data_IF_133121849705
#
_entry.id   IF_133121849705
#
_cell.length_a   1.000
_cell.length_b   1.000
_cell.length_c   1.000
_cell.angle_alpha   90.00
_cell.angle_beta   90.00
_cell.angle_gamma   90.00
#
_symmetry.space_group_name_H-M   'P 1'
#
loop_
_entity.id
_entity.type
_entity.pdbx_description
1 polymer ?
#
# COMPACT_ATOMS: atom_id res chain seq x y z
N UNK A 1 23.69 -8.93 16.24
CA UNK A 1 22.73 -7.70 16.48
C UNK A 1 21.96 -7.74 15.89
N UNK A 2 20.62 -7.35 16.01
CA UNK A 2 19.34 -6.86 15.07
C UNK A 2 19.99 -5.30 14.34
N UNK A 3 19.68 -5.57 13.05
CA UNK A 3 19.80 -4.52 12.41
C UNK A 3 18.66 -3.66 12.50
N UNK A 4 19.27 -2.35 12.36
CA UNK A 4 18.37 -0.70 13.05
C UNK A 4 17.28 -1.22 11.41
N UNK A 5 15.96 -0.65 12.61
CA UNK A 5 14.67 -0.71 11.54
C UNK A 5 13.75 -1.98 11.27
N UNK A 6 13.17 -2.85 12.42
CA UNK A 6 12.15 -3.73 12.48
C UNK A 6 11.25 -3.26 11.35
N UNK A 7 11.04 -2.45 11.07
CA UNK A 7 9.67 -1.93 10.28
C UNK A 7 9.96 -2.55 9.05
N UNK A 8 11.04 -2.35 8.40
CA UNK A 8 11.30 -2.82 7.02
C UNK A 8 11.22 -4.71 6.77
N UNK A 9 10.14 -5.02 6.37
CA UNK A 9 9.99 -6.49 5.73
C UNK A 9 10.76 -6.84 4.84
N UNK A 10 11.66 -7.77 5.13
CA UNK A 10 12.76 -8.00 3.92
C UNK A 10 12.04 -9.16 2.63
N UNK A 11 10.58 -10.03 3.43
CA UNK A 11 10.46 -10.96 2.64
C UNK A 11 9.50 -9.83 1.51
N UNK A 12 9.67 -8.73 1.64
CA UNK A 12 9.33 -7.70 0.46
C UNK A 12 10.27 -7.92 -0.78
N UNK A 13 11.39 -8.30 -0.71
CA UNK A 13 12.55 -8.18 -1.31
C UNK A 13 12.59 -9.83 -1.69
N UNK A 14 11.68 -10.45 -2.26
CA UNK A 14 12.37 -11.99 -2.77
C UNK A 14 13.45 -12.26 -4.02
N UNK A 15 13.70 -11.61 -4.50
CA UNK A 15 14.53 -11.58 -5.83
C UNK A 15 15.57 -10.35 -5.68
N UNK A 16 15.51 -9.28 -4.33
CA UNK A 16 16.82 -8.65 -4.25
C UNK A 16 17.30 -7.99 -3.41
N UNK A 17 18.12 -7.39 -2.58
CA UNK A 17 19.11 -7.17 -1.28
C UNK A 17 17.89 -6.52 -0.77
N UNK A 18 17.65 -6.43 0.27
CA UNK A 18 16.47 -5.59 1.00
C UNK A 18 17.58 -4.50 1.78
N UNK A 19 17.39 -3.35 1.14
CA UNK A 19 18.09 -1.73 1.27
C UNK A 19 18.00 -2.06 2.08
N UNK A 20 18.84 -1.00 2.75
CA UNK A 20 19.65 -0.70 4.40
C UNK A 20 18.90 0.64 5.07
N UNK A 21 18.63 1.37 3.68
CA UNK A 21 17.56 2.90 3.90
C UNK A 21 16.98 2.42 2.16
N UNK A 22 15.85 3.81 2.28
CA UNK A 22 15.51 3.66 1.50
C UNK A 22 14.74 5.63 1.08
N UNK A 23 15.73 5.80 0.14
CA UNK A 23 15.16 7.08 -0.62
C UNK A 23 13.69 7.46 -1.21
N UNK A 24 14.13 7.93 -2.03
CA UNK A 24 12.30 8.46 -2.17
C UNK A 24 11.56 7.78 -3.17
N UNK A 25 12.13 6.86 -4.12
CA UNK A 25 12.36 6.03 -5.01
C UNK A 25 11.95 4.81 -4.60
N UNK A 26 13.08 3.88 -3.49
CA UNK A 26 12.86 2.83 -2.99
C UNK A 26 11.77 3.22 -1.95
N UNK A 27 11.54 4.35 -1.49
CA UNK A 27 10.44 4.20 -0.50
C UNK A 27 8.72 3.71 -1.45
N UNK A 28 8.36 4.68 -2.43
CA UNK A 28 7.72 4.24 -3.62
C UNK A 28 8.08 2.82 -3.67
N UNK A 29 8.67 2.08 -3.89
CA UNK A 29 8.49 0.90 -4.42
C UNK A 29 8.28 -0.05 -3.07
N UNK A 30 8.96 0.13 -2.24
CA UNK A 30 8.52 -0.24 -1.18
C UNK A 30 7.16 -0.35 -0.90
N UNK A 31 6.08 0.71 -0.52
CA UNK A 31 4.74 1.14 -0.36
C UNK A 31 4.08 0.30 -1.70
N UNK A 32 4.60 0.02 -3.15
CA UNK A 32 3.82 -1.03 -4.34
C UNK A 32 4.23 -2.40 -3.36
N UNK A 33 5.23 -2.72 -3.45
CA UNK A 33 5.53 -4.29 -2.75
C UNK A 33 4.30 -4.71 -1.84
N UNK A 34 4.61 -3.77 -0.48
CA UNK A 34 3.77 -3.83 0.78
C UNK A 34 2.17 -4.04 0.03
N UNK A 35 1.73 -2.93 -0.66
CA UNK A 35 1.13 -3.06 -1.42
C UNK A 35 0.18 -4.41 -1.98
N UNK A 36 1.33 -4.75 -2.75
CA UNK A 36 0.90 -6.27 -3.50
C UNK A 36 0.76 -6.90 -2.68
N UNK A 37 1.56 -7.07 -1.47
CA UNK A 37 1.86 -8.23 -0.88
C UNK A 37 0.71 -8.42 0.22
N UNK A 38 -0.41 -7.24 0.85
CA UNK A 38 -1.48 -7.07 0.93
C UNK A 38 -2.31 -7.44 0.39
N UNK A 39 -2.31 -7.30 -0.98
CA UNK A 39 -4.23 -7.07 -1.47
C UNK A 39 -3.85 -8.74 -1.97
N UNK A 40 -2.65 -9.73 -1.99
CA UNK A 40 -3.30 -10.99 -1.55
C UNK A 40 -3.19 -11.51 -0.45
N UNK A 41 -3.36 -11.11 0.63
CA UNK A 41 -3.55 -11.61 1.78
C UNK A 41 -2.28 -11.61 2.46
N UNK A 42 -0.95 -11.13 2.26
CA UNK A 42 0.25 -11.74 3.08
C UNK A 42 0.13 -9.93 4.08
N UNK A 43 -0.50 -10.38 5.42
CA UNK A 43 -1.08 -9.16 6.28
C UNK A 43 0.67 -8.45 7.36
N UNK A 44 0.90 -6.91 7.14
CA UNK A 44 2.52 -6.44 7.13
C UNK A 44 1.82 -6.33 9.12
N UNK A 45 3.21 -6.50 9.40
CA UNK A 45 3.95 -6.25 10.75
C UNK A 45 3.00 -5.02 11.34
N UNK A 46 2.70 -5.16 13.16
CA UNK A 46 2.33 -4.08 13.41
C UNK A 46 3.44 -2.73 13.38
N UNK A 47 4.45 -2.88 13.43
CA UNK A 47 5.82 -2.10 13.40
C UNK A 47 5.62 -1.37 11.97
N UNK A 48 5.64 -2.20 10.93
CA UNK A 48 5.12 -1.88 9.24
C UNK A 48 4.13 -0.70 9.52
N UNK A 49 3.43 -1.35 10.17
CA UNK A 49 1.46 -0.27 9.88
C UNK A 49 2.21 0.66 10.24
N UNK A 50 2.62 0.52 11.62
CA UNK A 50 3.05 2.11 12.56
C UNK A 50 4.04 3.19 11.68
N UNK A 51 5.04 2.73 10.90
CA UNK A 51 5.59 3.00 10.10
C UNK A 51 5.53 3.63 9.21
N UNK A 52 4.68 3.49 8.57
CA UNK A 52 3.86 3.47 7.11
C UNK A 52 2.96 5.35 7.25
N UNK A 53 2.19 4.89 8.22
CA UNK A 53 1.79 5.61 9.01
C UNK A 53 1.69 7.10 9.39
N UNK A 54 3.23 7.40 9.35
CA UNK A 54 3.98 8.59 9.82
C UNK A 54 3.80 9.39 8.94
N UNK A 55 3.82 10.74 9.34
CA UNK A 55 3.25 12.02 7.85
C UNK A 55 4.50 12.05 6.62
N UNK A 56 5.23 11.58 7.17
CA UNK A 56 6.46 11.65 6.42
C UNK A 56 6.38 10.54 5.15
N UNK A 57 5.66 10.17 5.51
CA UNK A 57 5.24 8.67 4.20
C UNK A 57 3.84 9.38 3.13
N UNK A 58 3.87 10.51 3.53
CA UNK A 58 2.43 11.25 2.82
C UNK A 58 2.63 11.67 1.76
N UNK A 59 4.04 11.81 1.64
CA UNK A 59 4.39 12.10 -0.15
C UNK A 59 4.78 10.90 -0.83
N UNK A 60 5.22 9.89 -0.53
CA UNK A 60 5.46 8.50 -0.84
C UNK A 60 4.47 7.91 -1.29
N UNK A 61 3.37 7.83 -0.42
CA UNK A 61 2.02 7.28 -0.66
C UNK A 61 1.44 8.12 -1.84
N UNK A 62 0.93 9.42 -1.66
CA UNK A 62 0.88 10.44 -3.21
C UNK A 62 1.33 10.14 -4.60
N UNK A 63 2.71 9.51 -4.47
CA UNK A 63 3.73 9.86 -5.41
C UNK A 63 3.44 7.97 -5.77
N UNK A 64 3.07 7.01 -5.26
CA UNK A 64 2.65 5.46 -5.81
C UNK A 64 1.61 5.63 -7.11
N UNK A 65 0.75 6.47 -6.67
CA UNK A 65 -0.75 5.63 -7.81
C UNK A 65 -0.79 4.88 -8.21
N UNK A 66 -0.86 3.65 -7.41
CA UNK A 66 -1.35 2.08 -7.43
C UNK A 66 -3.02 2.35 -7.37
N UNK A 67 -3.87 2.76 -8.55
CA UNK A 67 -5.52 2.93 -8.76
C UNK A 67 -5.78 1.55 -8.69
N UNK A 68 -5.72 0.36 -8.96
CA UNK A 68 -5.59 -0.40 -8.99
C UNK A 68 -5.41 -1.60 -7.74
N UNK A 69 -5.21 -1.28 -6.76
CA UNK A 69 -4.75 -1.66 -5.27
C UNK A 69 -5.54 -1.32 -3.98
N UNK A 70 -6.33 -2.01 -3.42
CA UNK A 70 -7.57 -1.85 -2.75
C UNK A 70 -6.80 -1.18 -0.79
N UNK A 71 -5.39 -2.39 -0.93
CA UNK A 71 -4.27 -1.49 0.17
C UNK A 71 -4.15 -0.40 0.11
N UNK A 72 -3.17 0.24 -1.34
CA UNK A 72 -3.02 1.71 -1.50
C UNK A 72 -4.50 2.90 -0.86
N UNK A 73 -5.42 2.13 -1.58
CA UNK A 73 -6.52 3.22 -1.07
C UNK A 73 -6.63 3.31 0.34
N UNK A 74 -6.38 2.10 1.25
CA UNK A 74 -6.31 2.66 2.74
C UNK A 74 -5.50 3.19 2.71
N UNK A 75 -4.40 3.18 2.33
CA UNK A 75 -3.19 4.45 2.69
C UNK A 75 -3.29 5.78 2.75
N UNK A 76 -3.60 6.06 1.32
CA UNK A 76 -4.42 7.44 1.02
C UNK A 76 -5.47 7.92 1.98
N UNK A 77 -6.90 7.06 2.65
CA UNK A 77 -7.21 7.27 3.28
C UNK A 77 -6.50 7.54 4.77
N UNK A 78 -5.90 6.75 5.56
CA UNK A 78 -5.15 7.01 6.67
C UNK A 78 -4.31 8.44 6.87
N UNK A 79 -3.54 8.60 5.35
CA UNK A 79 -2.71 10.17 5.13
C UNK A 79 -3.75 11.35 4.65
N UNK A 80 -5.29 11.51 4.86
CA UNK A 80 -5.71 12.33 4.44
C UNK A 80 -5.47 12.81 3.19
N UNK A 81 -5.27 11.97 1.90
CA UNK A 81 -5.29 12.33 0.86
C UNK A 81 -6.31 12.53 0.15
N UNK A 82 -6.97 13.21 -0.97
CA UNK A 82 -8.17 13.07 -1.13
C UNK A 82 -7.75 11.63 -2.32
N UNK A 83 -9.45 11.37 -2.35
CA UNK A 83 -9.65 10.27 -2.71
C UNK A 83 -9.53 9.50 -4.41
N UNK A 84 -9.07 8.84 -4.86
CA UNK A 84 -8.52 8.64 -6.28
C UNK A 84 -9.90 7.67 -7.04
N UNK A 85 -9.66 7.60 -8.15
CA UNK A 85 -10.63 6.25 -8.41
C UNK A 85 -9.80 5.51 -8.60
N UNK A 86 -10.84 3.54 -7.93
CA UNK A 86 -9.98 2.52 -7.95
C UNK A 86 -10.11 2.57 -9.09
N UNK A 87 -8.74 1.68 -9.82
CA UNK A 87 -8.62 1.28 -11.77
C UNK A 87 -9.32 -0.09 -11.78
N UNK A 88 -8.95 -0.87 -10.38
CA UNK A 88 -9.31 -1.98 -10.46
C UNK A 88 -10.51 -2.40 -10.74
N UNK A 89 -11.16 -3.72 -11.55
CA UNK A 89 -12.02 -4.28 -12.18
C UNK A 89 -13.42 -3.84 -11.00
N UNK A 90 -14.35 -3.17 -10.61
CA UNK A 90 -15.35 -3.45 -10.17
C UNK A 90 -15.98 -4.78 -11.21
N UNK A 91 -16.02 -5.67 -10.41
CA UNK A 91 -16.66 -7.27 -10.58
C UNK A 91 -18.01 -6.58 -10.95
N UNK A 92 -18.27 -6.96 -12.62
CA UNK A 92 -19.32 -6.73 -13.60
C UNK A 92 -20.32 -7.36 -12.67
N UNK A 93 -20.40 -8.15 -12.06
CA UNK A 93 -21.84 -8.29 -11.23
C UNK A 93 -22.36 -7.30 -10.01
N UNK A 94 -20.94 -6.61 -9.57
CA UNK A 94 -21.51 -5.42 -8.73
C UNK A 94 -21.90 -4.37 -9.20
N UNK A 95 -21.09 -4.02 -10.80
CA UNK A 95 -21.32 -2.53 -10.94
C UNK A 95 -22.44 -2.55 -11.66
N UNK A 96 -23.15 -4.18 -12.69
CA UNK A 96 -24.43 -4.23 -13.00
C UNK A 96 -25.25 -4.98 -12.35
N UNK A 97 -25.40 -4.54 -10.77
CA UNK A 97 -26.56 -5.04 -9.86
C UNK A 97 -27.69 -4.32 -9.82
N UNK A 98 -28.46 -4.55 -10.25
CA UNK A 98 -29.55 -3.53 -10.27
C UNK A 98 -30.18 -3.31 -9.19
N UNK A 99 -30.10 -3.88 -7.85
CA UNK A 99 -30.11 -3.57 -6.41
C UNK A 99 -29.41 -1.60 -6.12
N UNK A 100 -28.71 -1.67 -6.80
CA UNK A 100 -28.16 -0.13 -6.51
C UNK A 100 -28.67 0.76 -6.75
N UNK A 101 -29.18 0.75 -7.45
CA UNK A 101 -31.00 2.00 -7.97
C UNK A 101 -31.49 2.36 -6.49
N UNK A 102 -30.99 1.31 -5.29
CA UNK A 102 -32.43 1.52 -4.03
C UNK A 102 -31.45 1.62 -3.16
N UNK A 103 -30.39 1.93 -2.82
CA UNK A 103 -29.35 2.35 -1.71
C UNK A 103 -29.13 3.54 -1.56
#
# INVERSE_FOLDING_TARGET
MPSQDDWLDGALYPDVETPERLDMAERVDFVARLCAAWDFGLLPSAHTVAEVRRSEWREVVDACRLLTSPAYHLLRAWHGLPPLPYLGRQMAYIRDDPNLAYV
#
